data_IF_595939221606
#
_entry.id   IF_595939221606
#
_cell.length_a   1.000
_cell.length_b   1.000
_cell.length_c   1.000
_cell.angle_alpha   90.00
_cell.angle_beta   90.00
_cell.angle_gamma   90.00
#
_symmetry.space_group_name_H-M   'P 1'
#
loop_
_entity.id
_entity.type
_entity.pdbx_description
1 polymer ?
#
# COMPACT_ATOMS: atom_id res chain seq x y z
N UNK A 1 8.26 -5.55 8.04
CA UNK A 1 7.09 -5.51 7.54
C UNK A 1 7.02 -6.59 6.52
N UNK A 2 6.12 -7.60 5.93
CA UNK A 2 6.16 -8.44 4.54
C UNK A 2 5.11 -8.16 3.51
N UNK A 3 5.44 -8.61 2.45
CA UNK A 3 4.66 -9.28 1.32
C UNK A 3 3.98 -10.68 1.10
N UNK A 4 3.18 -10.56 1.22
CA UNK A 4 2.39 -11.94 1.38
C UNK A 4 1.25 -12.13 0.21
N UNK A 5 1.02 -13.52 0.14
CA UNK A 5 -0.24 -13.84 -0.83
C UNK A 5 -1.26 -14.33 0.41
N UNK A 6 -2.27 -13.61 0.41
CA UNK A 6 -3.45 -14.10 1.61
C UNK A 6 -4.42 -15.17 1.11
N UNK A 7 -4.49 -15.87 1.57
CA UNK A 7 -5.97 -16.82 1.26
C UNK A 7 -7.18 -16.43 2.41
N UNK A 8 -8.14 -15.83 1.46
CA UNK A 8 -9.29 -15.70 2.46
C UNK A 8 -9.79 -16.78 3.26
N UNK A 9 -10.09 -16.80 4.26
CA UNK A 9 -10.84 -18.11 5.33
C UNK A 9 -12.28 -18.22 5.02
N UNK A 10 -12.73 -16.86 4.86
CA UNK A 10 -14.34 -16.56 4.74
C UNK A 10 -14.62 -17.13 3.34
N UNK A 11 -13.61 -16.96 1.94
CA UNK A 11 -14.09 -16.85 0.44
C UNK A 11 -13.05 -17.70 0.09
N UNK A 12 -12.80 -19.20 -0.22
CA UNK A 12 -12.19 -20.24 -0.28
C UNK A 12 -10.85 -20.14 -1.94
N UNK A 13 -12.39 -19.07 -2.67
CA UNK A 13 -11.59 -18.53 -4.21
C UNK A 13 -10.92 -17.31 -4.07
N UNK A 14 -10.66 -16.90 -2.99
CA UNK A 14 -10.12 -15.52 -3.09
C UNK A 14 -8.73 -15.17 -2.14
N UNK A 15 -8.20 -14.82 -3.09
CA UNK A 15 -6.23 -14.67 -2.75
C UNK A 15 -6.50 -13.14 -2.97
N UNK A 16 -5.72 -12.78 -1.62
CA UNK A 16 -5.32 -10.83 -1.79
C UNK A 16 -3.70 -10.70 -1.75
N UNK A 17 -3.13 -10.02 -2.36
CA UNK A 17 -2.06 -8.97 -2.27
C UNK A 17 -1.91 -8.19 -1.01
N UNK A 18 -0.88 -8.95 0.31
CA UNK A 18 -0.76 -8.21 1.53
C UNK A 18 0.64 -7.99 1.84
N UNK A 19 0.21 -6.93 2.81
CA UNK A 19 1.38 -6.41 3.65
C UNK A 19 1.14 -6.39 4.90
N UNK A 20 1.63 -7.67 6.02
CA UNK A 20 1.76 -7.75 7.13
C UNK A 20 2.77 -7.04 8.04
N UNK A 21 2.65 -6.20 8.79
CA UNK A 21 3.02 -5.37 9.57
C UNK A 21 2.75 -6.30 11.43
N UNK A 22 4.02 -6.63 11.55
CA UNK A 22 4.63 -7.09 12.55
C UNK A 22 5.53 -6.26 13.58
N UNK A 23 5.11 -6.47 14.85
CA UNK A 23 5.88 -5.40 16.32
C UNK A 23 7.16 -6.52 16.59
N UNK A 24 7.63 -5.76 17.55
CA UNK A 24 8.58 -6.56 17.98
C UNK A 24 8.81 -7.31 18.84
N UNK A 25 7.55 -7.88 19.30
CA UNK A 25 7.22 -8.65 19.82
C UNK A 25 6.66 -10.08 19.06
N UNK A 26 6.40 -10.04 17.90
CA UNK A 26 6.02 -10.94 16.75
C UNK A 26 4.62 -10.91 16.51
N UNK A 27 3.85 -10.13 17.37
CA UNK A 27 2.65 -10.19 16.87
C UNK A 27 2.36 -9.23 15.45
N UNK A 28 1.22 -9.85 14.74
CA UNK A 28 0.66 -9.26 13.85
C UNK A 28 -0.75 -8.10 14.27
N UNK A 29 0.32 -6.69 13.64
CA UNK A 29 -0.20 -5.54 13.86
C UNK A 29 -1.08 -4.58 13.16
N UNK A 30 -1.21 -5.29 11.71
CA UNK A 30 -1.91 -4.46 10.53
C UNK A 30 -1.54 -5.78 9.74
N UNK A 31 -2.88 -5.75 8.76
CA UNK A 31 -2.66 -6.62 7.31
C UNK A 31 -3.09 -5.72 6.31
N UNK A 32 -2.47 -4.75 5.53
CA UNK A 32 -3.18 -4.21 4.44
C UNK A 32 -3.34 -4.67 3.53
N UNK A 33 -4.36 -5.39 2.80
CA UNK A 33 -4.95 -5.67 1.45
C UNK A 33 -4.79 -4.20 0.44
N UNK A 34 -4.03 -5.00 -0.78
CA UNK A 34 -4.19 -4.19 -1.40
C UNK A 34 -5.31 -3.52 -2.68
N UNK A 35 -5.46 -2.42 -2.58
CA UNK A 35 -6.92 -1.87 -2.47
C UNK A 35 -7.61 -2.27 -4.09
N UNK A 36 -6.42 -2.48 -4.94
CA UNK A 36 -6.35 -2.36 -6.28
C UNK A 36 -5.29 -2.87 -6.61
N UNK A 37 -5.66 -4.62 -7.15
CA UNK A 37 -4.35 -5.29 -8.24
C UNK A 37 -4.46 -4.24 -9.38
N UNK A 38 -3.55 -4.63 -9.62
CA UNK A 38 -2.50 -3.52 -10.98
C UNK A 38 -2.48 -4.69 -12.51
N UNK A 39 -3.28 -4.01 -12.88
CA UNK A 39 -3.51 -4.69 -14.50
C UNK A 39 -3.93 -6.24 -14.64
N UNK A 40 -2.58 -7.10 -14.93
CA UNK A 40 -2.87 -9.03 -15.05
C UNK A 40 -2.80 -9.31 -13.43
N UNK A 41 -2.33 -8.38 -12.34
CA UNK A 41 -2.59 -9.21 -11.02
C UNK A 41 -4.09 -9.25 -10.94
N UNK A 42 -4.83 -8.65 -11.62
CA UNK A 42 -6.82 -8.34 -11.25
C UNK A 42 -7.25 -10.18 -11.83
N UNK A 43 -6.50 -10.85 -12.44
CA UNK A 43 -6.66 -12.21 -12.87
C UNK A 43 -6.19 -13.02 -11.62
N UNK A 44 -5.63 -12.99 -10.81
CA UNK A 44 -5.45 -13.50 -9.36
C UNK A 44 -5.97 -12.98 -8.16
N UNK A 45 -5.64 -11.76 -7.78
CA UNK A 45 -5.88 -11.15 -6.57
C UNK A 45 -6.80 -10.17 -6.89
N UNK A 46 -7.78 -10.36 -5.76
CA UNK A 46 -8.46 -9.44 -5.50
C UNK A 46 -8.60 -8.24 -4.92
N UNK A 47 -9.12 -7.19 -4.74
CA UNK A 47 -8.77 -5.79 -4.16
C UNK A 47 -9.35 -6.01 -2.80
N UNK A 48 -8.34 -5.01 -2.00
CA UNK A 48 -8.81 -4.68 -0.34
C UNK A 48 -10.27 -3.65 -0.32
N UNK A 49 -9.95 -3.20 0.79
CA UNK A 49 -10.86 -2.23 0.98
C UNK A 49 -9.85 -1.34 2.03
N UNK A 50 -11.00 -0.16 2.19
CA UNK A 50 -10.26 0.90 3.21
C UNK A 50 -10.21 0.84 4.70
N UNK A 51 -10.68 -0.14 4.98
CA UNK A 51 -10.34 -0.87 6.46
C UNK A 51 -8.93 -0.79 7.13
N UNK A 52 -8.42 -1.11 6.23
CA UNK A 52 -6.79 -1.28 6.10
C UNK A 52 -5.98 0.16 6.01
N UNK A 53 -6.29 1.02 5.79
CA UNK A 53 -5.60 2.20 5.19
C UNK A 53 -5.48 3.07 6.71
N UNK A 54 -4.41 2.13 7.42
CA UNK A 54 -4.40 2.34 8.75
C UNK A 54 -2.45 2.77 9.31
N UNK A 55 -2.39 3.65 9.71
CA UNK A 55 -1.26 4.14 10.20
C UNK A 55 -0.86 3.66 11.73
N UNK A 56 0.10 2.49 11.87
CA UNK A 56 0.30 1.88 13.40
C UNK A 56 1.27 2.52 14.28
N UNK A 57 1.25 3.00 15.27
CA UNK A 57 1.84 3.37 16.00
C UNK A 57 2.79 2.27 17.09
N UNK A 58 4.12 2.62 16.51
CA UNK A 58 5.56 1.43 16.67
C UNK A 58 6.03 2.35 17.73
N UNK A 59 7.12 1.04 18.36
CA UNK A 59 8.22 1.66 19.16
C UNK A 59 9.53 2.66 17.60
N UNK A 60 9.22 2.58 16.50
CA UNK A 60 9.59 3.18 15.62
C UNK A 60 9.42 4.08 14.88
N UNK A 61 7.82 4.95 15.34
CA UNK A 61 7.34 5.84 15.38
C UNK A 61 6.05 5.79 14.76
N UNK A 62 4.76 6.31 14.06
CA UNK A 62 3.82 5.94 13.68
C UNK A 62 4.25 5.65 11.98
N UNK A 63 3.97 4.52 11.48
CA UNK A 63 4.00 3.12 10.47
C UNK A 63 2.98 3.48 9.95
N UNK A 64 3.30 3.87 8.15
CA UNK A 64 2.57 3.06 7.09
C UNK A 64 2.77 2.41 6.31
N UNK A 65 1.66 2.22 5.09
CA UNK A 65 2.25 1.06 4.11
C UNK A 65 0.85 1.13 2.57
N UNK A 66 1.96 1.22 1.90
CA UNK A 66 1.09 1.06 0.50
C UNK A 66 1.90 -0.51 -0.25
N UNK A 67 0.71 -0.86 -1.08
CA UNK A 67 1.96 -1.87 -2.00
C UNK A 67 1.68 -1.58 -3.09
N UNK A 68 3.14 -1.49 -3.71
CA UNK A 68 3.25 -1.10 -5.44
C UNK A 68 2.71 -0.15 -5.88
N UNK A 69 1.92 -0.40 -6.75
CA UNK A 69 0.91 0.59 -7.53
C UNK A 69 0.21 1.62 -6.83
N UNK A 70 -0.14 1.51 -5.86
CA UNK A 70 -1.08 1.93 -5.00
C UNK A 70 -0.40 3.16 -4.20
N UNK A 71 0.94 2.93 -4.42
CA UNK A 71 1.86 4.42 -4.25
C UNK A 71 1.64 5.84 -5.11
N UNK A 72 0.66 5.29 -6.34
CA UNK A 72 0.81 6.87 -6.94
C UNK A 72 -0.71 6.97 -6.85
N UNK A 73 -1.69 6.81 -5.99
CA UNK A 73 -2.95 7.10 -5.66
C UNK A 73 -2.61 8.20 -4.38
N UNK A 74 -2.74 9.56 -4.96
CA UNK A 74 -2.70 10.44 -3.83
C UNK A 74 -3.71 10.49 -2.96
N UNK A 75 -5.02 10.08 -3.27
CA UNK A 75 -6.00 9.62 -1.76
C UNK A 75 -5.31 8.59 -0.92
N UNK A 76 -4.90 7.21 -1.14
CA UNK A 76 -4.22 6.50 -0.36
C UNK A 76 -3.48 7.18 0.53
N UNK A 77 -2.66 7.85 -0.31
CA UNK A 77 -1.20 8.32 0.18
C UNK A 77 -1.69 9.63 1.03
N UNK A 78 -2.57 10.62 1.22
CA UNK A 78 -3.17 11.42 1.61
C UNK A 78 -3.76 10.82 3.17
N UNK A 79 -4.22 9.94 2.82
CA UNK A 79 -5.45 8.85 4.10
C UNK A 79 -3.88 8.66 4.79
N UNK A 80 -3.42 8.27 5.01
CA UNK A 80 -2.01 7.62 5.88
C UNK A 80 -1.65 8.71 6.33
N UNK A 81 -0.98 9.72 5.57
CA UNK A 81 -0.28 11.12 5.71
C UNK A 81 -1.50 11.43 6.76
N UNK A 82 -2.53 11.68 6.69
CA UNK A 82 -3.22 12.65 7.25
C UNK A 82 -3.63 11.85 8.96
N UNK A 83 -2.93 10.47 9.33
CA UNK A 83 -2.72 9.84 10.65
C UNK A 83 -1.87 9.98 11.09
N UNK A 84 -0.75 11.31 10.91
CA UNK A 84 0.53 10.83 10.99
C UNK A 84 1.62 10.27 11.35
N UNK A 85 1.68 10.03 10.10
CA UNK A 85 2.73 8.26 9.46
C UNK A 85 4.02 9.45 9.50
N UNK A 86 5.47 8.91 10.12
CA UNK A 86 6.10 9.25 10.14
C UNK A 86 7.38 8.53 9.10
N UNK A 87 7.17 6.96 9.06
CA UNK A 87 7.77 5.92 8.43
C UNK A 87 6.91 4.83 7.37
N UNK A 88 7.11 5.50 5.98
CA UNK A 88 6.57 4.92 5.03
C UNK A 88 6.73 3.47 4.59
N UNK A 89 6.35 2.70 4.51
CA UNK A 89 7.00 1.07 3.78
C UNK A 89 6.13 1.05 2.26
N UNK A 90 6.72 1.05 1.73
CA UNK A 90 6.55 0.73 -0.01
C UNK A 90 6.91 -0.48 -1.10
N UNK A 91 6.29 -1.50 -0.86
CA UNK A 91 7.12 -2.89 -1.16
C UNK A 91 6.55 -3.06 -2.75
N UNK A 92 7.26 -3.30 -3.52
CA UNK A 92 7.35 -4.08 -4.68
C UNK A 92 8.03 -4.61 -5.03
N UNK A 93 7.27 -5.28 -6.46
CA UNK A 93 7.65 -6.55 -7.51
C UNK A 93 8.81 -5.84 -8.29
N UNK A 94 9.84 -6.72 -9.02
CA UNK A 94 10.31 -6.03 -10.21
C UNK A 94 9.17 -6.51 -11.44
N UNK A 95 9.47 -5.17 -12.21
CA UNK A 95 8.40 -5.22 -13.26
C UNK A 95 9.18 -5.58 -14.57
N UNK A 96 9.84 -6.24 -15.16
CA UNK A 96 10.81 -6.44 -16.02
C UNK A 96 10.08 -6.51 -17.69
N UNK A 97 8.51 -6.90 -17.45
CA UNK A 97 7.12 -7.04 -18.75
C UNK A 97 6.94 -5.20 -18.49
N UNK A 98 6.92 -4.50 -17.84
CA UNK A 98 6.87 -2.43 -18.16
C UNK A 98 6.86 -2.68 -19.80
N UNK A 99 5.98 -1.54 -20.15
CA UNK A 99 6.43 -1.29 -21.52
C UNK A 99 8.27 -0.51 -22.22
N UNK A 100 8.75 -0.97 -22.48
CA UNK A 100 10.58 -1.15 -22.67
C UNK A 100 10.38 0.20 -22.58
N UNK A 101 10.19 1.35 -22.92
CA UNK A 101 10.17 2.55 -22.60
C UNK A 101 9.87 3.51 -21.19
N UNK A 102 9.41 2.18 -20.62
CA UNK A 102 9.02 2.92 -19.28
C UNK A 102 10.40 2.09 -18.52
N UNK A 103 11.15 3.41 -17.81
CA UNK A 103 11.99 2.94 -16.50
C UNK A 103 11.20 2.76 -15.48
N UNK A 104 11.19 1.50 -15.21
CA UNK A 104 10.40 0.69 -13.60
C UNK A 104 10.81 1.56 -12.76
N UNK A 105 12.42 1.28 -12.35
CA UNK A 105 13.31 1.59 -11.66
C UNK A 105 13.08 3.38 -10.75
N UNK A 106 13.09 4.15 -12.06
CA UNK A 106 13.26 5.57 -11.75
C UNK A 106 11.60 6.04 -11.21
N UNK A 107 10.63 5.22 -11.80
CA UNK A 107 8.75 5.09 -11.27
C UNK A 107 8.68 4.50 -10.02
N UNK A 108 9.01 3.58 -9.20
CA UNK A 108 9.14 3.24 -8.15
C UNK A 108 9.98 4.10 -7.23
N UNK A 109 11.33 4.51 -7.92
CA UNK A 109 11.75 5.87 -6.90
C UNK A 109 11.02 7.08 -6.64
N UNK A 110 10.92 7.29 -8.13
CA UNK A 110 9.88 8.45 -7.82
C UNK A 110 8.45 8.59 -6.95
N UNK A 111 8.13 7.76 -6.94
CA UNK A 111 6.69 7.42 -5.86
C UNK A 111 7.21 7.49 -4.17
N UNK A 112 8.05 7.03 -4.17
CA UNK A 112 9.14 7.15 -2.83
C UNK A 112 8.99 8.82 -2.64
N UNK A 113 9.78 9.39 -3.63
CA UNK A 113 10.48 10.73 -3.56
C UNK A 113 9.79 11.28 -3.54
N UNK A 114 7.95 11.52 -3.83
CA UNK A 114 7.10 12.39 -3.89
C UNK A 114 6.40 11.84 -2.66
N UNK A 115 6.41 10.74 -2.25
CA UNK A 115 5.44 10.49 -0.42
C UNK A 115 5.90 10.97 0.21
N UNK A 116 7.23 10.76 0.39
CA UNK A 116 8.60 11.71 1.23
C UNK A 116 8.31 12.98 1.41
N UNK A 117 8.44 13.49 0.20
CA UNK A 117 8.41 14.95 0.09
C UNK A 117 7.04 15.82 0.18
N UNK A 118 5.99 15.15 0.04
CA UNK A 118 5.01 15.73 0.15
C UNK A 118 4.17 15.56 1.97
N UNK A 119 4.62 14.37 2.17
CA UNK A 119 4.42 14.14 3.51
C UNK A 119 5.31 14.62 4.67
N UNK A 120 6.58 14.74 4.09
CA UNK A 120 7.75 15.43 5.21
C UNK A 120 7.84 14.07 5.87
N UNK A 121 8.14 13.04 5.43
CA UNK A 121 8.24 11.79 6.25
C UNK A 121 9.46 10.83 5.92
N UNK A 122 9.85 10.13 6.16
CA UNK A 122 10.86 8.72 5.50
C UNK A 122 10.17 7.58 4.73
N UNK A 123 10.10 7.31 3.21
CA UNK A 123 10.16 6.32 2.95
C UNK A 123 11.24 5.08 2.49
N UNK A 124 10.86 4.21 3.30
CA UNK A 124 11.79 3.01 2.70
C UNK A 124 10.73 2.42 1.36
N UNK A 125 11.73 1.47 1.05
CA UNK A 125 11.19 1.34 -0.92
C UNK A 125 12.20 -0.01 -0.32
N UNK A 126 11.64 -1.43 -0.87
CA UNK A 126 11.85 -2.67 -0.78
C UNK A 126 10.88 -3.29 -2.09
N UNK A 127 11.94 -3.94 -2.80
CA UNK A 127 11.60 -4.41 -3.97
C UNK A 127 12.13 -6.19 -4.52
N UNK A 128 11.43 -6.32 -4.65
CA UNK A 128 12.20 -7.67 -4.90
C UNK A 128 12.77 -7.77 -6.52
N UNK A 129 13.90 -8.81 -6.90
CA UNK A 129 13.98 -8.91 -7.96
C UNK A 129 13.89 -9.96 -8.87
N UNK A 130 14.32 -10.47 -9.76
CA UNK A 130 13.83 -11.82 -10.46
C UNK A 130 14.96 -12.57 -10.38
N UNK A 131 14.77 -13.97 -9.90
CA UNK A 131 15.91 -14.68 -10.00
C UNK A 131 15.74 -15.70 -10.82
N UNK A 132 17.61 -16.15 -11.22
CA UNK A 132 17.51 -17.12 -12.15
C UNK A 132 16.46 -18.44 -12.07
N UNK A 133 16.09 -18.87 -10.98
CA UNK A 133 15.07 -20.02 -10.67
C UNK A 133 14.18 -19.43 -11.29
N UNK A 134 13.68 -18.13 -11.33
CA UNK A 134 12.53 -17.80 -11.24
C UNK A 134 12.30 -17.66 -13.31
N UNK A 135 13.60 -17.41 -13.49
CA UNK A 135 14.03 -17.24 -15.04
C UNK A 135 13.62 -18.91 -15.69
N UNK A 136 14.33 -19.46 -15.22
CA UNK A 136 14.33 -20.88 -15.66
C UNK A 136 13.42 -21.54 -15.69
N UNK A 137 12.06 -21.66 -14.41
CA UNK A 137 10.94 -22.13 -14.83
C UNK A 137 10.16 -21.47 -15.72
N UNK A 138 10.19 -20.35 -15.48
CA UNK A 138 9.42 -19.50 -16.89
C UNK A 138 9.71 -19.86 -18.42
N UNK A 139 10.94 -19.91 -18.30
CA UNK A 139 11.49 -20.99 -20.23
C UNK A 139 10.67 -22.16 -20.42
N UNK A 140 10.23 -22.82 -19.23
CA UNK A 140 10.05 -23.87 -19.77
C UNK A 140 8.45 -23.59 -20.51
N UNK A 141 7.63 -22.66 -19.79
CA UNK A 141 6.51 -22.31 -20.74
C UNK A 141 6.28 -21.17 -21.57
N UNK A 142 7.32 -20.24 -21.63
CA UNK A 142 7.66 -18.71 -22.24
C UNK A 142 9.03 -19.25 -23.29
N UNK A 143 9.09 -19.62 -24.40
CA UNK A 143 10.57 -19.57 -25.04
C UNK A 143 11.75 -18.17 -24.89
N UNK A 144 10.98 -17.16 -24.57
CA UNK A 144 11.25 -15.54 -24.69
C UNK A 144 11.62 -15.19 -23.24
N UNK A 145 11.12 -15.68 -22.16
CA UNK A 145 11.07 -15.65 -20.68
C UNK A 145 12.34 -15.13 -20.35
N UNK A 146 13.33 -15.26 -20.87
CA UNK A 146 15.16 -14.92 -20.38
C UNK A 146 15.13 -13.40 -21.08
N UNK A 147 14.86 -13.21 -22.21
CA UNK A 147 14.91 -12.07 -22.87
C UNK A 147 14.16 -11.16 -22.08
N UNK A 148 12.94 -11.05 -22.00
CA UNK A 148 11.58 -10.22 -20.91
C UNK A 148 12.09 -9.91 -19.64
N UNK A 149 12.39 -11.29 -18.71
CA UNK A 149 12.93 -11.03 -17.22
C UNK A 149 13.81 -10.64 -17.52
N UNK A 150 15.02 -10.33 -17.79
CA UNK A 150 16.66 -9.91 -17.46
C UNK A 150 16.12 -8.23 -17.91
N UNK A 151 15.67 -7.84 -18.29
CA UNK A 151 15.59 -6.44 -18.53
C UNK A 151 15.72 -5.72 -17.44
N UNK A 152 16.89 -4.50 -17.74
CA UNK A 152 17.28 -3.70 -16.85
C UNK A 152 16.14 -2.85 -16.25
N UNK A 153 16.64 -1.90 -15.20
CA UNK A 153 15.79 -0.96 -14.82
C UNK A 153 14.50 -1.29 -14.21
N UNK A 154 14.29 -2.37 -13.93
CA UNK A 154 13.15 -3.09 -13.39
C UNK A 154 12.55 -3.38 -12.17
N UNK A 155 13.59 -2.81 -11.36
CA UNK A 155 13.17 -2.73 -9.49
C UNK A 155 14.08 -1.61 -9.01
N UNK A 156 13.98 -1.26 -8.07
CA UNK A 156 14.44 -0.15 -7.14
C UNK A 156 14.30 -0.14 -5.85
N UNK A 157 15.08 -0.61 -4.49
CA UNK A 157 14.89 -0.62 -3.47
C UNK A 157 15.52 0.69 -2.72
N UNK A 158 15.74 1.16 -1.54
CA UNK A 158 16.53 2.40 -0.82
C UNK A 158 15.53 3.10 -0.03
N UNK A 159 15.80 4.13 0.53
CA UNK A 159 15.50 5.14 1.60
C UNK A 159 15.98 6.61 1.20
N UNK A 160 13.89 7.08 1.18
CA UNK A 160 13.73 8.73 1.19
C UNK A 160 13.70 8.91 1.97
N UNK A 161 14.53 10.36 2.23
CA UNK A 161 14.03 11.00 3.53
C UNK A 161 13.17 11.58 3.54
N UNK A 162 12.77 13.14 4.53
CA UNK A 162 11.81 13.92 4.40
C UNK A 162 11.81 14.99 3.39
N UNK A 163 12.88 15.21 2.80
CA UNK A 163 13.23 16.54 1.79
C UNK A 163 13.05 15.17 0.11
N UNK A 164 12.51 14.43 0.33
CA UNK A 164 12.02 14.03 -0.33
C UNK A 164 13.19 13.36 -1.97
N UNK A 165 14.83 13.46 -0.97
CA UNK A 165 16.35 12.73 -1.40
C UNK A 165 16.37 11.25 -1.04
N UNK A 166 17.15 10.97 -1.82
CA UNK A 166 17.76 9.46 -1.20
C UNK A 166 19.10 9.40 -0.05
N UNK A 167 18.93 8.54 0.54
CA UNK A 167 19.35 8.30 1.70
C UNK A 167 20.62 7.05 1.48
N UNK A 168 22.09 7.66 1.20
CA UNK A 168 22.65 6.40 1.01
C UNK A 168 22.83 6.25 -0.76
N UNK A 169 23.22 4.72 -0.73
CA UNK A 169 23.05 4.30 -2.10
C UNK A 169 21.57 3.43 -1.65
N UNK A 170 20.95 3.20 -3.04
CA UNK A 170 19.89 2.57 -3.91
C UNK A 170 20.43 1.28 -4.38
N UNK A 171 20.03 0.38 -4.80
CA UNK A 171 19.66 -0.84 -5.13
C UNK A 171 18.92 -0.97 -6.43
N UNK A 172 19.47 -1.20 -7.77
CA UNK A 172 18.50 -1.33 -9.23
C UNK A 172 19.26 -2.38 -9.68
N UNK A 173 17.85 -3.11 -9.29
CA UNK A 173 17.90 -4.80 -10.47
C UNK A 173 18.96 -5.74 -9.29
N UNK A 174 19.28 -5.57 -8.32
CA UNK A 174 20.55 -6.36 -7.76
C UNK A 174 19.85 -6.55 -6.24
N UNK A 175 20.08 -7.86 -5.49
CA UNK A 175 19.86 -8.29 -4.36
C UNK A 175 21.08 -7.92 -3.07
N UNK A 176 20.43 -7.44 -1.91
CA UNK A 176 21.24 -6.79 -1.24
C UNK A 176 20.25 -6.08 0.19
N UNK A 177 20.82 -5.47 0.99
CA UNK A 177 20.30 -4.62 2.13
C UNK A 177 20.76 -3.13 1.90
N UNK A 178 19.64 -2.43 1.76
CA UNK A 178 20.18 -0.70 2.54
C UNK A 178 20.35 -0.30 3.72
N UNK A 179 21.04 0.40 4.25
CA UNK A 179 20.97 0.65 5.90
C UNK A 179 21.20 2.05 5.14
N UNK A 180 20.12 2.88 6.74
CA UNK A 180 20.10 4.22 6.74
C UNK A 180 19.95 4.34 8.55
N UNK A 181 20.36 5.13 9.10
CA UNK A 181 19.91 5.71 9.93
C UNK A 181 19.58 7.01 9.89
N UNK A 182 17.79 7.26 10.68
CA UNK A 182 17.01 8.39 10.54
C UNK A 182 16.83 8.32 11.36
N UNK A 183 16.09 9.93 11.32
CA UNK A 183 15.91 10.64 12.61
C UNK A 183 14.44 11.59 12.75
N UNK A 184 13.16 10.81 13.31
CA UNK A 184 12.10 11.20 13.25
C UNK A 184 11.70 12.76 13.23
N UNK A 185 12.73 13.79 14.40
CA UNK A 185 12.35 15.01 14.25
C UNK A 185 12.69 15.61 13.45
N UNK A 186 13.62 14.84 12.39
CA UNK A 186 13.71 15.69 10.61
C UNK A 186 12.45 15.61 9.60
N UNK A 187 11.28 15.00 9.96
CA UNK A 187 9.87 15.36 9.68
C UNK A 187 9.02 16.33 10.12
N UNK A 188 9.61 17.07 10.99
CA UNK A 188 9.35 18.18 11.53
C UNK A 188 9.28 19.32 10.95
N UNK A 189 10.37 19.75 11.14
CA UNK A 189 10.88 21.28 10.64
C UNK A 189 10.56 21.63 8.77
N UNK A 190 10.49 20.84 7.95
CA UNK A 190 10.36 20.88 6.91
C UNK A 190 8.51 21.17 6.82
N UNK A 191 7.71 20.71 7.74
CA UNK A 191 6.46 21.30 7.80
C UNK A 191 5.94 22.33 8.09
N UNK A 192 6.83 23.15 8.66
CA UNK A 192 7.27 24.79 8.92
C UNK A 192 6.54 25.29 7.74
N UNK A 193 7.50 25.01 6.40
CA UNK A 193 7.39 25.51 4.89
C UNK A 193 6.00 25.27 4.52
N UNK A 194 6.03 23.78 4.21
CA UNK A 194 5.00 23.21 3.36
C UNK A 194 4.10 22.12 4.41
N UNK A 195 2.82 21.75 5.18
CA UNK A 195 2.56 20.73 5.37
C UNK A 195 1.25 20.87 5.30
N UNK A 196 0.94 19.90 4.36
CA UNK A 196 -0.35 19.47 3.86
C UNK A 196 -1.74 19.33 4.52
N UNK A 197 -0.94 18.75 5.67
CA UNK A 197 -2.20 18.09 6.61
C UNK A 197 -2.43 19.33 8.01
N UNK A 198 -1.91 20.56 7.57
CA UNK A 198 -1.51 22.21 8.40
C UNK A 198 -1.84 23.23 7.65
N UNK A 199 -0.80 23.82 7.91
CA UNK A 199 -0.63 25.27 7.52
C UNK A 199 -0.75 25.52 6.08
N UNK A 200 -0.57 24.14 5.14
CA UNK A 200 -0.44 24.26 3.33
C UNK A 200 -2.04 23.72 3.26
N UNK A 201 -3.15 23.81 3.88
CA UNK A 201 -4.19 23.22 3.46
C UNK A 201 -5.51 24.17 3.40
N UNK A 202 -6.82 23.79 2.69
CA UNK A 202 -7.87 24.28 2.74
C UNK A 202 -8.93 23.30 2.88
N UNK A 203 -9.05 23.13 4.41
CA UNK A 203 -10.07 21.93 4.31
C UNK A 203 -11.41 22.72 4.54
N UNK A 204 -11.75 23.87 4.34
CA UNK A 204 -13.09 24.88 3.68
C UNK A 204 -13.22 24.26 2.51
N UNK A 205 -12.38 24.28 1.52
CA UNK A 205 -12.42 23.64 -0.14
C UNK A 205 -12.19 22.25 0.28
N UNK A 206 -11.58 21.65 0.28
CA UNK A 206 -11.35 20.23 0.40
C UNK A 206 -12.02 19.51 1.54
N UNK A 207 -12.77 18.64 1.00
CA UNK A 207 -13.29 17.29 1.75
C UNK A 207 -12.97 16.20 1.39
N UNK A 208 -12.13 15.21 1.97
CA UNK A 208 -11.81 14.08 1.80
C UNK A 208 -12.13 12.82 2.71
N UNK A 209 -13.71 11.87 2.24
CA UNK A 209 -14.33 11.28 2.97
C UNK A 209 -13.60 10.07 2.48
N UNK A 210 -13.28 9.18 3.36
CA UNK A 210 -12.59 7.62 3.14
C UNK A 210 -13.81 6.61 4.09
N UNK A 211 -14.23 6.12 3.08
CA UNK A 211 -15.28 4.55 3.45
C UNK A 211 -13.88 3.59 4.83
N UNK A 212 -14.04 3.36 5.57
CA UNK A 212 -13.08 2.39 6.26
C UNK A 212 -13.82 1.07 6.91
N UNK A 213 -15.12 1.28 6.48
CA UNK A 213 -15.75 -0.15 6.39
C UNK A 213 -14.93 -1.06 6.09
N UNK A 214 -14.98 -2.47 6.80
CA UNK A 214 -14.58 -3.62 5.71
C UNK A 214 -15.90 -4.53 4.92
N UNK A 215 -15.31 -4.32 4.14
CA UNK A 215 -16.37 -4.96 2.98
C UNK A 215 -16.61 -6.39 3.56
N UNK A 216 -18.43 -6.70 3.36
CA UNK A 216 -18.58 -7.71 3.53
C UNK A 216 -19.48 -8.11 2.30
N UNK A 217 -19.35 -9.80 2.37
CA UNK A 217 -20.67 -9.94 0.92
C UNK A 217 -22.03 -9.82 0.98
N UNK A 218 -22.16 -9.61 2.51
CA UNK A 218 -23.60 -9.93 3.33
C UNK A 218 -23.86 -8.64 4.16
N UNK A 219 -24.16 -7.61 4.83
CA UNK A 219 -24.59 -7.12 6.26
C UNK A 219 -26.07 -7.15 6.38
N UNK A 220 -26.57 -8.02 7.65
CA UNK A 220 -27.40 -8.46 8.12
C UNK A 220 -27.96 -7.26 8.94
N UNK A 221 -28.96 -5.85 8.53
CA UNK A 221 -29.57 -5.00 9.01
C UNK A 221 -30.77 -5.91 10.00
N UNK A 222 -30.59 -5.84 11.29
CA UNK A 222 -31.95 -6.05 12.50
C UNK A 222 -32.64 -5.03 12.36
N UNK A 223 -33.64 -5.39 11.81
CA UNK A 223 -35.12 -4.82 11.65
C UNK A 223 -35.16 -4.64 13.01
N UNK A 224 -35.80 -3.35 13.66
CA UNK A 224 -35.87 -2.92 14.81
C UNK A 224 -37.42 -3.55 15.21
N UNK A 225 -37.88 -4.17 16.18
CA UNK A 225 -38.95 -5.02 16.66
C UNK A 225 -39.89 -4.39 16.55
N UNK A 226 -39.75 -2.91 16.54
CA UNK A 226 -41.30 -1.78 16.43
C UNK A 226 -42.02 -1.87 15.26
N UNK A 227 -41.34 -2.45 14.04
CA UNK A 227 -41.31 -2.70 12.58
C UNK A 227 -42.42 -4.01 12.52
N UNK A 228 -42.04 -4.76 13.06
CA UNK A 228 -42.61 -6.35 12.77
C UNK A 228 -44.11 -6.41 13.38
N UNK A 229 -44.41 -5.26 13.85
CA UNK A 229 -45.89 -5.43 14.19
C UNK A 229 -47.05 -4.57 13.83
N UNK A 230 -46.20 -3.74 13.11
CA UNK A 230 -47.63 -2.74 12.07
C UNK A 230 -48.46 -3.47 11.20
N UNK A 231 -48.51 -4.80 10.55
CA UNK A 231 -49.02 -5.42 9.74
C UNK A 231 -50.14 -6.16 9.99
N UNK A 232 -50.73 -6.06 11.19
CA UNK A 232 -51.61 -7.30 11.60
C UNK A 232 -52.81 -6.09 12.32
N UNK A 233 -53.92 -6.79 10.88
CA UNK A 233 -55.37 -5.88 11.36
C UNK A 233 -56.49 -4.77 11.11
N UNK A 234 -56.58 -4.65 10.01
CA UNK A 234 -57.71 -4.25 9.98
C UNK A 234 -59.03 -4.94 9.42
N UNK A 235 -59.27 -5.27 10.44
CA UNK A 235 -60.50 -5.90 10.93
C UNK A 235 -61.91 -4.93 9.98
N UNK A 236 -62.24 -5.81 9.27
CA UNK A 236 -63.87 -5.61 8.25
C UNK A 236 -64.74 -5.48 9.41
N UNK A 237 -65.43 -4.73 9.80
CA UNK A 237 -66.93 -4.34 10.64
C UNK A 237 -68.02 -4.14 9.19
N UNK A 238 -68.81 -5.42 9.01
CA UNK A 238 -70.02 -4.92 8.70
C UNK A 238 -70.59 -3.82 8.49
#
# INVERSE_FOLDING_TARGET
>A
MIGINEHCASKTGTIYNTNLTIDSSGNIIGVHRKLVPTWAEKLVWSGGDGSSLVVHNTEIGMLGTLACGENTNPLARFTLMSQGEQVHIANYISLPTAPKEYNMAEAIKLRGMTHSFEGKIFTIISCSTVSEEIISEMEEVLPDARKLLTRKNSAFSGIIGPDGTLIGDGLIDEEGIVYADIDLEKCIKPKQMHDILGNYNRFDIFDLRVNTKKQEAISFEEKNESERYSGEISEEKE
#
